data_IF_110146151006
#
_entry.id   IF_110146151006
#
_cell.length_a   1.000
_cell.length_b   1.000
_cell.length_c   1.000
_cell.angle_alpha   90.00
_cell.angle_beta   90.00
_cell.angle_gamma   90.00
#
_symmetry.space_group_name_H-M   'P 1'
#
loop_
_entity.id
_entity.type
_entity.pdbx_description
1 polymer ?
#
# COMPACT_ATOMS: atom_id res chain seq x y z
N UNK A 1 6.94 1.72 -16.42
CA UNK A 1 7.11 2.67 -15.34
C UNK A 1 7.51 1.98 -13.97
N UNK A 2 8.55 1.91 -13.13
CA UNK A 2 8.53 1.69 -12.25
C UNK A 2 7.93 0.31 -11.90
N UNK A 3 8.51 -0.77 -12.67
CA UNK A 3 8.56 -2.03 -12.42
C UNK A 3 9.11 -2.81 -11.47
N UNK A 4 10.24 -2.39 -11.30
CA UNK A 4 10.73 -2.93 -10.36
C UNK A 4 9.93 -2.76 -8.84
N UNK A 5 9.64 -1.62 -7.97
CA UNK A 5 9.12 -1.14 -7.21
C UNK A 5 7.36 -1.60 -7.74
N UNK A 6 7.18 -1.55 -8.61
CA UNK A 6 5.96 -2.52 -8.77
C UNK A 6 5.70 -4.11 -8.41
N UNK A 7 7.00 -4.67 -8.61
CA UNK A 7 7.43 -6.27 -8.09
C UNK A 7 7.22 -6.14 -6.48
N UNK A 8 8.07 -5.13 -6.34
CA UNK A 8 8.05 -5.24 -4.55
C UNK A 8 6.98 -4.97 -3.97
N UNK A 9 5.88 -3.99 -4.15
CA UNK A 9 5.25 -3.37 -3.90
C UNK A 9 3.91 -5.08 -4.00
N UNK A 10 3.96 -5.78 -5.29
CA UNK A 10 3.33 -6.75 -5.17
C UNK A 10 3.94 -8.01 -4.61
N UNK A 11 4.62 -8.10 -4.69
CA UNK A 11 5.24 -9.15 -3.27
C UNK A 11 4.95 -9.28 -1.92
N UNK A 12 5.19 -7.71 -1.36
CA UNK A 12 4.67 -7.19 -0.26
C UNK A 12 3.04 -7.63 -0.13
N UNK A 13 2.04 -7.12 -1.02
CA UNK A 13 0.95 -7.13 -1.01
C UNK A 13 0.44 -9.17 -0.74
N UNK A 14 1.40 -10.02 -1.55
CA UNK A 14 1.13 -11.28 -1.23
C UNK A 14 1.83 -11.45 0.38
N UNK A 15 2.37 -11.42 0.42
CA UNK A 15 3.04 -11.54 2.24
C UNK A 15 1.95 -11.22 3.11
N UNK A 16 1.07 -10.06 2.70
CA UNK A 16 -0.11 -10.01 3.76
C UNK A 16 -0.99 -11.76 4.29
N UNK A 17 -1.44 -11.97 2.56
CA UNK A 17 -1.62 -13.15 2.64
C UNK A 17 -0.92 -14.12 3.48
N UNK A 18 0.18 -14.31 2.96
CA UNK A 18 0.57 -15.69 3.46
C UNK A 18 0.63 -15.71 5.20
N UNK A 19 1.11 -14.27 6.10
CA UNK A 19 0.84 -14.06 7.45
C UNK A 19 -0.46 -14.09 7.77
N UNK A 20 -1.51 -14.13 6.97
CA UNK A 20 -2.95 -14.13 7.82
C UNK A 20 -3.29 -13.07 8.07
N UNK A 21 -2.64 -12.09 7.70
CA UNK A 21 -3.23 -10.03 7.66
C UNK A 21 -3.96 -9.44 7.07
N UNK A 22 -4.62 -10.52 6.35
CA UNK A 22 -5.84 -9.78 5.36
C UNK A 22 -6.47 -10.89 4.94
N UNK A 23 -7.63 -10.19 4.89
CA UNK A 23 -9.42 -11.41 3.99
C UNK A 23 -9.50 -10.75 3.29
N UNK A 24 -10.02 -11.82 2.35
CA UNK A 24 -10.61 -11.10 0.80
C UNK A 24 -9.89 -10.30 0.02
N UNK A 25 -10.49 -9.03 -0.33
CA UNK A 25 -9.27 -7.81 -0.86
C UNK A 25 -8.95 -6.85 -0.30
N UNK A 26 -9.08 -7.34 1.26
CA UNK A 26 -8.73 -6.26 1.66
C UNK A 26 -7.08 -6.06 2.77
N UNK A 27 -7.03 -4.94 3.08
CA UNK A 27 -5.31 -4.19 3.38
C UNK A 27 -4.77 -4.07 1.75
N UNK A 28 -3.78 -2.85 1.65
CA UNK A 28 -2.84 -3.28 0.85
C UNK A 28 -1.71 -2.90 1.46
N UNK A 29 -0.60 -2.36 0.85
CA UNK A 29 0.88 -1.92 0.73
C UNK A 29 1.16 -1.26 -0.22
N UNK A 30 1.63 -0.44 -0.49
CA UNK A 30 2.27 0.75 -1.17
C UNK A 30 3.44 1.17 -0.99
N UNK A 31 4.19 1.38 -1.87
CA UNK A 31 5.65 2.00 -2.15
C UNK A 31 5.62 3.06 -2.98
N UNK A 32 7.00 3.88 -1.95
CA UNK A 32 7.13 4.94 -2.76
C UNK A 32 8.53 5.45 -3.54
N UNK A 33 8.73 5.61 -4.69
CA UNK A 33 9.78 6.52 -5.79
C UNK A 33 9.87 8.18 -5.22
N UNK A 34 10.50 8.58 -3.97
CA UNK A 34 11.12 9.79 -3.58
C UNK A 34 11.37 10.78 -4.43
N UNK A 35 11.79 10.50 -5.51
CA UNK A 35 12.62 11.47 -6.85
C UNK A 35 11.64 11.75 -7.89
N UNK A 36 10.60 10.60 -7.41
CA UNK A 36 9.75 11.06 -8.70
C UNK A 36 8.62 11.59 -8.49
N UNK A 37 8.42 11.48 -7.00
CA UNK A 37 7.21 11.76 -6.09
C UNK A 37 5.78 10.90 -6.85
N UNK A 38 6.32 9.67 -7.11
CA UNK A 38 5.01 8.70 -7.52
C UNK A 38 4.90 7.59 -6.40
N UNK A 39 3.55 7.10 -6.36
CA UNK A 39 3.41 6.13 -5.05
C UNK A 39 2.84 4.87 -5.91
N UNK A 40 3.66 3.48 -5.79
CA UNK A 40 2.04 2.35 -6.59
C UNK A 40 1.75 1.90 -5.37
N UNK A 41 0.63 1.69 -5.77
CA UNK A 41 -0.31 0.96 -4.58
C UNK A 41 -1.17 0.08 -5.37
N UNK A 42 -1.50 -1.20 -4.82
CA UNK A 42 -2.32 -1.73 -4.77
C UNK A 42 -3.57 -1.57 -5.17
N UNK A 43 -4.19 -2.38 -6.57
CA UNK A 43 -5.51 -1.61 -6.74
C UNK A 43 -6.72 -2.24 -5.79
N UNK A 44 -8.07 -1.39 -5.71
CA UNK A 44 -9.21 -1.90 -5.35
C UNK A 44 -9.72 -3.21 -5.96
N UNK A 45 -10.47 -3.79 -4.94
CA UNK A 45 -11.06 -5.12 -5.00
C UNK A 45 -10.73 -6.21 -6.12
N UNK A 46 -9.32 -6.17 -6.34
CA UNK A 46 -8.39 -7.45 -6.87
C UNK A 46 -8.11 -8.59 -5.98
N UNK A 47 -8.83 -9.51 -6.42
CA UNK A 47 -8.34 -10.84 -5.42
C UNK A 47 -6.66 -10.76 -5.58
N UNK A 48 -6.55 -11.18 -4.18
CA UNK A 48 -4.64 -11.61 -4.34
C UNK A 48 -3.98 -12.96 -5.37
N UNK A 49 -5.27 -13.63 -5.23
CA UNK A 49 -5.13 -14.92 -6.38
C UNK A 49 -4.74 -14.53 -7.59
N UNK A 50 -5.32 -13.90 -8.15
CA UNK A 50 -5.55 -13.40 -9.71
C UNK A 50 -4.79 -11.85 -9.77
N UNK A 51 -4.17 -10.93 -8.66
CA UNK A 51 -3.14 -10.08 -8.99
C UNK A 51 -1.98 -10.15 -9.64
N UNK A 52 -1.67 -9.22 -10.60
CA UNK A 52 -0.57 -9.24 -11.10
C UNK A 52 0.45 -8.02 -10.50
N UNK A 53 1.85 -8.07 -10.68
CA UNK A 53 2.44 -7.08 -10.70
C UNK A 53 2.55 -5.95 -11.28
N UNK A 54 1.69 -6.29 -13.31
CA UNK A 54 1.70 -5.04 -14.23
C UNK A 54 -0.09 -4.32 -13.20
N UNK A 55 -0.95 -5.17 -12.13
CA UNK A 55 -1.84 -4.85 -12.13
C UNK A 55 -1.89 -3.38 -11.20
N UNK A 56 -0.36 -3.30 -10.13
CA UNK A 56 -0.31 -2.13 -9.79
C UNK A 56 -0.61 -0.75 -10.18
N UNK A 57 -0.93 0.26 -9.73
CA UNK A 57 -1.32 1.55 -9.74
C UNK A 57 -0.37 2.63 -9.40
N UNK A 58 -0.11 3.86 -10.18
CA UNK A 58 0.54 4.53 -9.92
C UNK A 58 0.32 5.76 -9.43
N UNK A 59 0.36 6.43 -8.83
CA UNK A 59 -0.13 7.45 -8.04
C UNK A 59 0.45 8.48 -7.84
N UNK A 60 0.29 9.79 -8.37
CA UNK A 60 1.62 11.44 -8.19
C UNK A 60 0.84 11.95 -6.73
N UNK A 61 2.08 11.67 -6.12
CA UNK A 61 2.55 11.89 -4.28
C UNK A 61 1.09 13.51 -4.15
N UNK A 62 1.51 14.63 -5.15
CA UNK A 62 1.01 15.93 -4.70
C UNK A 62 -0.28 16.13 -4.70
N UNK A 63 -0.93 15.42 -6.41
CA UNK A 63 -2.45 15.86 -6.67
C UNK A 63 -2.88 14.22 -6.46
N UNK A 64 -2.58 13.06 -6.26
CA UNK A 64 -3.20 12.01 -5.67
C UNK A 64 -4.03 11.67 -7.05
N UNK A 65 -3.40 11.87 -8.31
CA UNK A 65 -4.23 11.30 -9.56
C UNK A 65 -3.29 10.22 -10.13
N UNK A 66 -4.15 9.50 -10.55
CA UNK A 66 -3.72 7.95 -11.55
C UNK A 66 -2.60 8.86 -12.45
N UNK A 67 -1.38 8.10 -12.40
CA UNK A 67 -0.68 8.29 -13.40
C UNK A 67 0.10 7.09 -14.30
N UNK A 68 -0.34 5.77 -14.02
CA UNK A 68 -0.21 4.94 -14.45
C UNK A 68 -1.24 3.77 -13.90
N UNK A 69 -1.82 3.05 -14.95
CA UNK A 69 -2.50 1.83 -14.51
C UNK A 69 -3.72 1.78 -15.12
N UNK A 70 -4.45 0.60 -15.80
CA UNK A 70 -6.32 0.64 -15.67
C UNK A 70 -6.76 0.27 -15.23
N UNK A 71 -6.34 0.36 -13.67
CA UNK A 71 -7.50 -0.35 -12.75
C UNK A 71 -7.29 0.83 -11.63
N UNK A 72 -8.77 0.55 -10.49
CA UNK A 72 -8.74 2.04 -9.95
C UNK A 72 -7.76 1.66 -8.66
N UNK A 73 -7.09 2.73 -8.37
CA UNK A 73 -6.09 2.30 -7.27
C UNK A 73 -6.98 1.93 -5.98
N UNK A 74 -6.50 1.48 -4.63
CA UNK A 74 -7.65 1.26 -3.31
C UNK A 74 -7.86 2.35 -2.71
N UNK A 75 -9.29 2.08 -2.19
CA UNK A 75 -9.53 3.02 -1.92
C UNK A 75 -9.03 3.70 -0.45
N UNK A 76 -7.85 3.13 0.07
CA UNK A 76 -7.35 3.89 1.40
C UNK A 76 -6.15 5.17 0.81
N UNK A 77 -5.87 4.84 -0.42
CA UNK A 77 -4.63 5.32 -1.50
C UNK A 77 -4.77 7.29 -0.95
N UNK A 78 -5.77 7.99 -0.30
CA UNK A 78 -5.83 9.04 0.32
C UNK A 78 -4.49 9.32 1.76
N UNK A 79 -5.29 7.84 2.66
CA UNK A 79 -4.48 7.68 3.87
C UNK A 79 -2.80 7.22 3.42
N UNK A 80 -2.85 6.90 2.50
CA UNK A 80 -1.19 6.46 2.19
C UNK A 80 -0.38 7.92 1.68
N UNK A 81 -1.00 8.46 1.25
CA UNK A 81 -0.91 9.98 0.51
C UNK A 81 -0.38 10.71 1.65
N UNK A 82 -1.08 11.01 2.73
CA UNK A 82 -1.19 11.55 3.76
C UNK A 82 -0.02 11.34 4.82
N UNK A 83 0.60 9.60 4.83
CA UNK A 83 1.64 9.57 5.52
C UNK A 83 2.92 9.73 4.98
N UNK A 84 2.93 9.54 3.90
CA UNK A 84 3.93 9.58 2.57
C UNK A 84 4.06 11.38 2.87
N UNK A 85 3.74 12.09 2.87
CA UNK A 85 3.54 13.58 3.23
C UNK A 85 3.84 13.78 4.71
N UNK A 86 3.58 13.32 5.40
CA UNK A 86 3.53 13.45 7.08
C UNK A 86 4.79 13.13 7.13
N UNK A 87 5.80 11.47 6.64
CA UNK A 87 6.54 11.20 7.58
C UNK A 87 7.43 11.12 5.96
N UNK A 88 8.43 11.91 5.93
CA UNK A 88 9.50 12.30 4.72
C UNK A 88 10.34 11.21 4.36
N UNK A 89 10.46 10.29 5.47
CA UNK A 89 11.56 9.64 5.58
C UNK A 89 11.05 7.69 5.26
N UNK A 90 9.82 7.50 5.73
CA UNK A 90 9.11 6.35 4.89
C UNK A 90 9.33 6.38 3.41
N UNK A 91 9.44 4.76 3.08
CA UNK A 91 9.67 3.76 1.78
C UNK A 91 8.20 3.19 1.66
N UNK A 92 7.58 2.75 2.46
CA UNK A 92 6.53 1.93 2.35
C UNK A 92 5.27 2.25 3.16
N UNK A 93 4.37 2.46 3.10
CA UNK A 93 2.81 1.89 4.24
C UNK A 93 1.96 0.48 4.59
N UNK A 94 1.95 -0.11 4.74
CA UNK A 94 1.37 -1.46 4.93
C UNK A 94 -0.34 -0.66 5.64
N UNK A 95 -1.25 -0.82 5.85
CA UNK A 95 -2.63 -1.38 5.79
C UNK A 95 -3.09 -2.23 5.88
N UNK A 96 -3.74 -2.94 7.31
CA UNK A 96 -4.33 -4.27 7.84
C UNK A 96 -5.31 -4.36 8.70
N UNK A 97 -6.36 -5.14 8.68
CA UNK A 97 -7.63 -5.16 9.26
C UNK A 97 -7.49 -5.98 10.13
N UNK A 98 -6.02 -7.19 10.63
CA UNK A 98 -6.08 -8.05 11.42
C UNK A 98 -6.46 -7.67 13.22
N UNK A 99 -7.30 -8.70 13.65
CA UNK A 99 -7.61 -8.55 14.80
C UNK A 99 -5.92 -8.39 15.98
N UNK A 100 -5.51 -9.21 15.59
CA UNK A 100 -4.05 -9.04 16.19
C UNK A 100 -2.90 -7.58 16.10
N UNK A 101 -2.90 -7.00 14.60
CA UNK A 101 -2.31 -6.18 14.22
C UNK A 101 -3.32 -4.86 14.64
N UNK A 102 -4.95 -4.79 14.93
CA UNK A 102 -5.21 -3.57 15.59
C UNK A 102 -4.89 -3.53 17.04
N UNK A 103 -5.06 -4.59 17.86
CA UNK A 103 -4.66 -5.09 19.19
C UNK A 103 -3.21 -4.70 19.45
N UNK A 104 -2.18 -4.50 18.42
CA UNK A 104 -0.96 -4.30 18.56
C UNK A 104 -0.88 -2.62 18.37
N UNK A 105 -1.45 -2.04 17.40
CA UNK A 105 -1.57 -1.05 17.35
C UNK A 105 -1.95 0.05 18.90
N UNK A 106 -3.07 -0.51 18.96
CA UNK A 106 -3.23 0.44 20.72
C UNK A 106 -2.81 0.19 21.48
N UNK A 107 -2.54 -1.66 21.86
CA UNK A 107 -1.17 -1.51 22.71
C UNK A 107 0.22 -0.63 22.74
N UNK A 108 0.65 -0.41 21.62
CA UNK A 108 1.73 0.28 21.20
C UNK A 108 2.19 1.81 20.98
N UNK A 109 0.69 2.48 21.01
CA UNK A 109 0.55 4.11 21.39
C UNK A 109 1.08 4.47 22.71
N UNK A 110 0.74 3.53 23.40
CA UNK A 110 1.44 3.68 24.76
C UNK A 110 2.58 3.52 25.26
N UNK A 111 3.07 2.25 24.68
CA UNK A 111 4.26 2.25 24.55
C UNK A 111 5.52 3.27 24.10
N UNK A 112 4.84 3.68 22.54
CA UNK A 112 5.97 4.74 21.90
C UNK A 112 5.33 6.50 21.93
N UNK A 113 4.61 6.53 23.06
CA UNK A 113 4.10 7.92 23.38
C UNK A 113 5.06 8.36 24.62
#
# INVERSE_FOLDING_TARGET
MLEELKEKVYQANLDLVKQGLVIFTWGNVSGIDREKGLVVIKPSGVDYDTMKASDMVVVDLESGKVVEGELNPSSDTPTHLVLYKAFPNIQGVVHTHSTYATAWAVSYTHLRA
#
